data_IF_534053539473
#
_entry.id   IF_534053539473
#
_cell.length_a   1.000
_cell.length_b   1.000
_cell.length_c   1.000
_cell.angle_alpha   90.00
_cell.angle_beta   90.00
_cell.angle_gamma   90.00
#
_symmetry.space_group_name_H-M   'P 1'
#
loop_
_entity.id
_entity.type
_entity.pdbx_description
1 polymer ?
#
# COMPACT_ATOMS: atom_id res chain seq x y z
N UNK A 1 70.69 -30.54 -23.86
CA UNK A 1 69.53 -29.75 -24.10
C UNK A 1 68.70 -30.78 -25.14
N UNK A 2 67.95 -31.49 -24.16
CA UNK A 2 67.30 -31.66 -23.11
C UNK A 2 65.27 -31.59 -23.31
N UNK A 3 64.90 -33.12 -23.60
CA UNK A 3 63.76 -32.89 -24.08
C UNK A 3 62.76 -33.08 -22.35
N UNK A 4 61.40 -32.40 -22.78
CA UNK A 4 60.74 -33.11 -22.20
C UNK A 4 59.43 -32.17 -22.30
N UNK A 5 58.67 -32.24 -23.64
CA UNK A 5 56.91 -31.84 -23.57
C UNK A 5 56.57 -32.42 -22.24
N UNK A 6 55.86 -31.83 -21.43
CA UNK A 6 55.15 -32.56 -20.32
C UNK A 6 54.52 -31.91 -19.08
N UNK A 7 54.61 -30.12 -19.31
CA UNK A 7 54.57 -29.35 -17.69
C UNK A 7 53.90 -28.56 -18.01
N UNK A 8 52.75 -28.29 -19.08
CA UNK A 8 51.42 -27.12 -18.52
C UNK A 8 50.26 -27.59 -18.83
N UNK A 9 49.82 -29.13 -18.37
CA UNK A 9 48.45 -30.00 -17.85
C UNK A 9 48.46 -30.37 -17.11
N UNK A 10 49.49 -30.81 -15.85
CA UNK A 10 49.21 -31.22 -14.64
C UNK A 10 49.02 -29.70 -13.51
N UNK A 11 48.49 -28.76 -13.60
CA UNK A 11 48.55 -28.01 -12.10
C UNK A 11 47.05 -27.85 -12.48
N UNK A 12 46.41 -28.74 -12.67
CA UNK A 12 44.85 -28.54 -12.04
C UNK A 12 43.72 -30.09 -11.96
N UNK A 13 44.62 -30.73 -11.37
CA UNK A 13 44.22 -32.10 -10.56
C UNK A 13 45.15 -31.88 -9.21
N UNK A 14 45.13 -31.73 -8.71
CA UNK A 14 45.06 -31.88 -7.06
C UNK A 14 44.75 -30.85 -6.14
N UNK A 15 43.54 -31.25 -6.20
CA UNK A 15 43.13 -30.66 -5.16
C UNK A 15 41.32 -31.12 -5.05
N UNK A 16 41.05 -32.47 -5.45
CA UNK A 16 40.08 -33.37 -4.65
C UNK A 16 39.83 -33.86 -3.50
N UNK A 17 39.14 -32.87 -2.23
CA UNK A 17 38.71 -33.73 -1.55
C UNK A 17 38.96 -32.44 -0.41
N UNK A 18 38.98 -31.31 -0.64
CA UNK A 18 37.73 -30.38 0.58
C UNK A 18 36.06 -30.73 0.23
N UNK A 19 35.87 -31.45 0.70
CA UNK A 19 34.38 -31.48 1.10
C UNK A 19 34.20 -30.17 1.32
N UNK A 20 33.35 -29.22 0.74
CA UNK A 20 32.94 -28.10 0.87
C UNK A 20 31.35 -29.12 1.25
N UNK A 21 31.70 -29.08 3.08
CA UNK A 21 30.53 -29.39 3.78
C UNK A 21 29.49 -28.46 3.90
N UNK A 22 28.70 -27.84 3.04
CA UNK A 22 27.73 -27.25 3.43
C UNK A 22 27.43 -27.16 4.31
N UNK A 23 27.36 -25.56 4.75
CA UNK A 23 26.65 -25.35 6.38
C UNK A 23 25.38 -26.01 6.38
N UNK A 24 25.92 -26.88 7.25
CA UNK A 24 24.52 -27.76 7.14
C UNK A 24 22.95 -26.98 7.31
N UNK A 25 22.07 -27.33 6.42
CA UNK A 25 21.15 -26.90 6.55
C UNK A 25 20.69 -27.16 8.10
N UNK A 26 20.54 -25.69 9.21
CA UNK A 26 20.67 -25.69 10.29
C UNK A 26 18.81 -27.45 10.36
N UNK A 27 18.95 -28.11 10.78
CA UNK A 27 17.88 -28.62 10.75
C UNK A 27 16.65 -27.75 11.71
N UNK A 28 15.66 -26.83 10.81
CA UNK A 28 14.52 -26.23 11.68
C UNK A 28 14.12 -26.84 12.69
N UNK A 29 14.23 -26.76 13.72
CA UNK A 29 13.85 -27.53 14.68
C UNK A 29 12.64 -27.07 15.47
N UNK A 30 11.72 -27.45 15.10
CA UNK A 30 10.63 -26.85 16.25
C UNK A 30 11.13 -27.10 17.80
N UNK A 31 10.88 -25.83 18.50
CA UNK A 31 11.16 -25.52 19.54
C UNK A 31 9.83 -25.41 20.41
N UNK A 32 8.87 -25.87 21.32
CA UNK A 32 7.57 -25.13 22.33
C UNK A 32 8.39 -24.09 23.18
N UNK A 33 7.72 -23.19 23.13
CA UNK A 33 7.72 -21.83 23.65
C UNK A 33 6.84 -21.35 24.01
N UNK A 34 6.64 -20.66 25.30
CA UNK A 34 5.25 -19.53 25.94
C UNK A 34 5.41 -18.54 25.93
N UNK A 35 4.55 -18.28 25.31
CA UNK A 35 4.32 -16.61 24.82
C UNK A 35 3.14 -15.91 26.07
N UNK A 36 3.67 -14.98 26.59
CA UNK A 36 3.11 -13.90 27.70
C UNK A 36 2.70 -12.61 26.98
N UNK A 37 1.38 -12.45 27.02
CA UNK A 37 1.20 -11.04 26.52
C UNK A 37 -0.30 -10.31 27.65
N UNK A 38 0.40 -9.22 27.73
CA UNK A 38 -0.32 -8.11 28.32
C UNK A 38 -1.69 -7.82 27.63
N UNK A 39 -2.81 -8.15 28.28
CA UNK A 39 -4.29 -7.87 27.86
C UNK A 39 -5.34 -7.38 28.55
N UNK A 40 -6.24 -6.87 28.26
CA UNK A 40 -7.37 -6.16 29.18
C UNK A 40 -8.46 -7.05 28.99
N UNK A 41 -9.11 -7.96 29.91
CA UNK A 41 -10.19 -7.78 30.20
C UNK A 41 -11.21 -7.04 29.73
N UNK A 42 -12.47 -7.30 29.02
CA UNK A 42 -13.40 -6.53 29.08
C UNK A 42 -14.54 -6.60 30.03
N UNK A 43 -14.76 -6.11 30.26
CA UNK A 43 -15.92 -6.37 32.07
C UNK A 43 -17.11 -5.95 31.23
N UNK A 44 -18.21 -6.49 31.54
CA UNK A 44 -19.05 -6.34 30.89
C UNK A 44 -20.17 -5.15 31.79
N UNK A 45 -20.22 -3.96 30.96
CA UNK A 45 -21.12 -3.27 31.41
C UNK A 45 -22.79 -3.50 31.50
N UNK A 46 -23.20 -2.97 32.95
CA UNK A 46 -24.40 -3.51 33.34
C UNK A 46 -25.32 -2.78 32.25
N UNK A 47 -26.16 -3.43 31.59
CA UNK A 47 -27.28 -3.10 30.77
C UNK A 47 -27.15 -2.11 29.92
N UNK A 48 -28.17 -2.03 28.44
CA UNK A 48 -27.67 -1.43 27.54
C UNK A 48 -26.83 -1.07 26.64
N UNK A 49 -26.17 -2.03 25.63
CA UNK A 49 -25.80 -1.79 24.15
C UNK A 49 -25.44 -0.64 23.74
N UNK A 50 -24.31 0.03 24.76
CA UNK A 50 -23.63 1.56 24.60
C UNK A 50 -22.13 1.39 24.22
N UNK A 51 -21.47 2.10 23.19
CA UNK A 51 -20.06 1.60 23.31
C UNK A 51 -18.98 1.47 24.50
N UNK A 52 -18.76 0.06 24.48
CA UNK A 52 -17.90 0.17 26.12
C UNK A 52 -16.59 1.19 25.91
N UNK A 53 -16.36 2.25 26.87
CA UNK A 53 -15.84 3.10 27.44
C UNK A 53 -14.32 2.17 27.80
N UNK A 54 -13.56 3.16 27.55
CA UNK A 54 -11.83 2.82 28.22
C UNK A 54 -11.97 2.57 29.82
N UNK A 55 -12.80 2.81 30.19
CA UNK A 55 -12.88 2.34 31.73
C UNK A 55 -13.45 0.83 32.77
N UNK A 56 -14.14 0.36 31.56
CA UNK A 56 -14.36 -1.13 31.39
C UNK A 56 -13.84 -2.07 31.57
N UNK A 57 -12.23 -1.88 31.77
CA UNK A 57 -10.73 -2.83 31.39
C UNK A 57 -10.41 -3.51 32.72
N UNK A 58 -10.40 -4.63 33.17
CA UNK A 58 -9.93 -4.57 33.87
C UNK A 58 -8.17 -5.60 33.28
N UNK A 59 -7.07 -5.51 33.84
CA UNK A 59 -5.99 -5.76 33.36
C UNK A 59 -5.63 -7.76 33.50
N UNK A 60 -5.20 -8.19 32.35
CA UNK A 60 -5.40 -9.70 32.46
C UNK A 60 -3.77 -10.42 31.57
N UNK A 61 -3.32 -11.10 31.79
CA UNK A 61 -2.17 -11.99 31.44
C UNK A 61 -3.02 -12.98 30.61
N UNK A 62 -2.55 -13.17 29.41
CA UNK A 62 -2.70 -13.98 28.58
C UNK A 62 -1.64 -15.04 28.35
N UNK A 63 -1.04 -15.99 28.97
CA UNK A 63 -0.02 -17.22 28.61
C UNK A 63 -0.14 -18.24 27.62
N UNK A 64 0.19 -17.93 26.57
CA UNK A 64 0.05 -19.42 25.26
C UNK A 64 1.17 -20.47 25.46
N UNK A 65 0.61 -21.40 25.97
CA UNK A 65 1.15 -22.41 26.40
C UNK A 65 1.98 -23.36 24.92
N UNK A 66 3.11 -23.65 25.25
CA UNK A 66 3.95 -24.32 24.24
C UNK A 66 3.65 -24.37 22.59
N UNK A 67 4.04 -22.79 22.42
CA UNK A 67 3.86 -22.87 20.88
C UNK A 67 4.86 -22.79 20.26
N UNK A 68 5.01 -24.11 18.96
CA UNK A 68 5.90 -23.93 18.30
C UNK A 68 6.51 -22.93 17.46
N UNK A 69 7.94 -22.75 17.46
CA UNK A 69 8.47 -21.54 16.76
C UNK A 69 9.71 -22.47 16.29
N UNK A 70 9.76 -21.71 15.07
CA UNK A 70 11.56 -22.06 14.39
C UNK A 70 12.87 -21.64 15.21
N UNK A 71 13.45 -22.67 15.72
CA UNK A 71 14.80 -22.23 16.20
C UNK A 71 15.83 -21.62 15.18
N UNK A 72 15.92 -20.63 15.02
CA UNK A 72 17.00 -19.88 14.83
C UNK A 72 18.26 -19.29 15.25
N UNK A 73 18.53 -19.79 16.71
CA UNK A 73 19.66 -19.67 17.58
C UNK A 73 19.17 -18.32 18.58
N UNK A 74 18.35 -17.51 18.31
CA UNK A 74 17.99 -16.82 19.06
C UNK A 74 16.84 -17.16 20.49
N UNK A 75 16.77 -18.64 20.74
CA UNK A 75 15.68 -18.98 21.57
C UNK A 75 16.26 -19.55 23.05
N UNK A 76 17.76 -19.28 22.81
CA UNK A 76 18.85 -19.67 24.26
C UNK A 76 18.48 -18.78 25.39
N UNK A 77 17.70 -17.94 25.92
CA UNK A 77 17.41 -17.00 26.61
C UNK A 77 15.72 -17.20 27.23
N UNK A 78 14.97 -17.85 25.92
CA UNK A 78 13.71 -17.97 26.66
C UNK A 78 13.20 -18.72 27.97
N UNK A 79 12.96 -18.86 28.92
CA UNK A 79 12.45 -19.63 30.47
C UNK A 79 11.41 -19.66 29.90
N UNK A 80 10.27 -20.60 30.18
CA UNK A 80 9.26 -21.64 31.06
C UNK A 80 8.62 -20.51 31.52
N UNK A 81 7.43 -20.18 31.66
CA UNK A 81 7.01 -19.13 32.15
C UNK A 81 6.54 -20.04 33.52
N UNK A 82 7.39 -19.51 34.56
CA UNK A 82 7.24 -20.00 36.12
C UNK A 82 6.08 -19.11 36.74
N UNK A 83 5.06 -19.75 37.01
CA UNK A 83 3.67 -19.08 37.91
C UNK A 83 4.15 -18.47 39.10
N UNK A 84 4.20 -17.23 39.55
CA UNK A 84 5.11 -16.64 40.07
C UNK A 84 3.61 -16.80 41.40
N UNK A 85 4.14 -17.01 42.56
CA UNK A 85 3.13 -17.30 43.66
C UNK A 85 2.59 -15.70 44.37
N UNK A 86 2.08 -14.81 43.16
CA UNK A 86 1.38 -12.92 43.40
C UNK A 86 0.23 -13.30 44.28
N UNK A 87 0.09 -13.87 45.30
CA UNK A 87 -0.88 -13.08 46.89
C UNK A 87 -0.13 -11.69 46.42
N UNK A 88 -1.11 -10.94 46.18
CA UNK A 88 -2.04 -9.71 46.85
C UNK A 88 -2.91 -9.13 45.70
N UNK A 89 -3.79 -8.00 46.42
CA UNK A 89 -5.46 -8.14 45.79
C UNK A 89 -5.71 -7.48 44.76
N UNK A 90 -4.32 -7.15 44.17
CA UNK A 90 -4.60 -6.29 42.88
C UNK A 90 -3.48 -6.80 41.21
N UNK A 91 -3.58 -8.33 41.43
CA UNK A 91 -3.16 -9.27 40.88
C UNK A 91 -3.26 -9.95 39.15
N UNK A 92 -3.67 -9.79 38.19
CA UNK A 92 -4.17 -9.39 37.05
C UNK A 92 -4.84 -10.75 36.98
N UNK A 93 -6.10 -11.48 36.07
CA UNK A 93 -6.60 -12.45 36.16
C UNK A 93 -4.97 -13.30 34.72
N UNK A 94 -5.04 -14.58 35.31
CA UNK A 94 -4.07 -15.18 34.34
C UNK A 94 -4.71 -16.17 33.51
N UNK A 95 -4.97 -16.08 32.36
CA UNK A 95 -6.05 -17.19 31.25
C UNK A 95 -3.80 -17.95 31.02
N UNK A 96 -4.49 -19.49 31.24
CA UNK A 96 -3.17 -20.40 30.34
C UNK A 96 -4.22 -20.91 29.57
N UNK A 97 -3.72 -20.74 28.55
CA UNK A 97 -4.23 -21.14 26.99
C UNK A 97 -3.32 -22.14 26.44
N UNK A 98 -4.00 -23.71 26.19
CA UNK A 98 -3.22 -24.70 25.85
C UNK A 98 -3.34 -24.38 24.38
N UNK A 99 -2.43 -24.72 23.44
CA UNK A 99 -2.01 -24.59 21.76
C UNK A 99 -1.84 -25.85 21.34
N UNK A 100 -2.04 -26.60 22.20
CA UNK A 100 -2.12 -28.63 21.70
C UNK A 100 -3.03 -28.69 20.40
N UNK A 101 -4.25 -28.01 20.16
CA UNK A 101 -5.05 -28.83 19.19
C UNK A 101 -4.68 -28.07 18.00
N UNK A 102 -4.65 -26.64 17.98
CA UNK A 102 -4.51 -25.65 16.68
C UNK A 102 -3.66 -24.59 16.75
N UNK A 103 -2.56 -24.77 16.37
CA UNK A 103 -1.41 -23.40 15.75
C UNK A 103 -1.83 -21.85 15.72
N UNK A 104 -1.47 -21.64 15.84
CA UNK A 104 -1.39 -19.93 15.59
C UNK A 104 -0.48 -19.83 15.05
N UNK A 105 -0.80 -19.22 13.44
CA UNK A 105 0.27 -18.94 12.24
C UNK A 105 0.83 -17.58 13.17
N UNK A 106 2.16 -17.37 12.17
CA UNK A 106 2.80 -16.57 12.66
C UNK A 106 2.99 -16.04 14.04
N UNK A 107 3.26 -16.98 15.04
CA UNK A 107 3.80 -17.23 16.53
C UNK A 107 5.06 -16.46 16.50
N UNK A 108 6.42 -16.36 15.67
CA UNK A 108 7.37 -15.29 15.78
C UNK A 108 6.72 -14.22 15.58
N UNK A 109 6.22 -13.85 15.15
CA UNK A 109 6.13 -12.46 14.83
C UNK A 109 5.70 -11.46 16.32
N UNK A 110 4.82 -12.04 16.99
CA UNK A 110 3.97 -11.79 18.56
C UNK A 110 5.44 -11.62 19.31
N UNK A 111 6.59 -13.06 19.24
CA UNK A 111 7.79 -13.07 19.93
C UNK A 111 8.54 -12.30 19.86
N UNK A 112 8.72 -11.92 18.50
CA UNK A 112 9.76 -10.41 17.95
C UNK A 112 9.36 -9.06 18.37
N UNK A 113 8.29 -9.52 18.60
CA UNK A 113 7.63 -7.71 18.82
C UNK A 113 8.28 -6.57 19.63
N UNK A 114 8.44 -6.65 20.41
CA UNK A 114 9.23 -6.11 21.49
C UNK A 114 10.50 -5.82 20.66
N UNK A 115 11.29 -6.84 20.56
CA UNK A 115 12.73 -6.36 19.80
C UNK A 115 12.54 -5.62 18.58
N UNK A 116 11.61 -5.89 17.54
CA UNK A 116 10.91 -4.72 16.79
C UNK A 116 10.56 -3.65 16.90
N UNK A 117 10.79 -2.96 18.03
CA UNK A 117 9.60 -1.93 18.29
C UNK A 117 8.10 -1.68 18.27
N UNK A 118 7.28 -3.11 17.83
CA UNK A 118 6.46 -3.57 17.66
C UNK A 118 5.64 -3.10 18.68
N UNK A 119 4.40 -2.63 19.00
CA UNK A 119 3.27 -2.72 19.91
C UNK A 119 2.18 -3.98 19.87
N UNK A 120 1.85 -4.59 21.05
CA UNK A 120 1.02 -5.53 20.79
C UNK A 120 -0.29 -5.57 21.54
N UNK A 121 -1.03 -5.21 20.67
CA UNK A 121 -2.69 -4.75 21.76
C UNK A 121 -3.48 -6.47 21.92
N UNK A 122 -3.95 -6.83 22.91
CA UNK A 122 -4.17 -8.21 23.44
C UNK A 122 -6.05 -7.90 24.13
N UNK A 123 -6.63 -8.20 23.84
CA UNK A 123 -8.29 -7.49 24.69
C UNK A 123 -9.00 -8.97 24.77
N UNK A 124 -9.47 -9.35 25.95
CA UNK A 124 -9.97 -10.98 26.18
C UNK A 124 -11.73 -10.14 26.34
N UNK A 125 -12.61 -11.04 25.82
CA UNK A 125 -14.07 -10.87 26.39
C UNK A 125 -14.71 -12.10 26.15
N UNK A 126 -15.64 -12.30 27.34
CA UNK A 126 -16.60 -13.41 26.98
C UNK A 126 -16.92 -13.64 26.11
N UNK A 127 -17.60 -15.22 25.59
CA UNK A 127 -17.52 -15.71 24.31
C UNK A 127 -18.92 -16.18 24.64
N UNK A 128 -19.71 -16.04 23.77
CA UNK A 128 -21.36 -16.78 23.98
C UNK A 128 -21.77 -17.69 22.72
N UNK A 129 -22.08 -18.56 22.82
CA UNK A 129 -22.16 -19.55 21.85
C UNK A 129 -23.09 -19.42 21.30
N UNK A 130 -23.58 -19.74 20.02
CA UNK A 130 -25.12 -19.40 19.34
C UNK A 130 -25.79 -20.37 19.38
N UNK A 131 -25.80 -21.93 19.79
CA UNK A 131 -26.22 -22.48 19.94
C UNK A 131 -27.44 -22.60 21.41
N UNK A 132 -28.60 -22.92 21.22
CA UNK A 132 -29.51 -22.55 22.20
C UNK A 132 -29.78 -24.14 22.92
N UNK A 133 -28.86 -25.28 22.45
CA UNK A 133 -28.94 -26.29 23.29
C UNK A 133 -27.41 -26.07 24.02
N UNK A 134 -28.06 -25.20 25.46
CA UNK A 134 -27.28 -25.50 26.42
C UNK A 134 -27.85 -26.21 27.48
N UNK A 135 -27.22 -27.80 27.10
CA UNK A 135 -27.19 -28.72 28.53
C UNK A 135 -26.34 -28.96 29.29
N UNK A 136 -25.04 -28.24 29.40
CA UNK A 136 -23.91 -27.54 30.28
C UNK A 136 -23.98 -26.49 31.07
N UNK A 137 -24.81 -26.44 31.56
CA UNK A 137 -24.92 -25.21 32.87
C UNK A 137 -23.29 -24.44 33.61
N UNK A 138 -21.97 -25.05 32.90
CA UNK A 138 -20.96 -24.71 33.76
C UNK A 138 -19.62 -24.38 32.86
N UNK A 139 -20.22 -24.53 31.51
CA UNK A 139 -18.83 -24.16 30.48
C UNK A 139 -18.44 -22.89 30.56
N UNK A 140 -17.58 -22.23 30.35
CA UNK A 140 -17.36 -20.72 29.75
C UNK A 140 -16.25 -20.57 28.90
N UNK A 141 -16.56 -19.83 28.14
CA UNK A 141 -15.76 -19.85 26.36
C UNK A 141 -15.26 -18.18 26.85
N UNK A 142 -14.32 -17.96 26.05
CA UNK A 142 -13.49 -16.57 26.01
C UNK A 142 -13.56 -15.84 24.54
N UNK A 143 -13.58 -15.41 23.72
CA UNK A 143 -12.60 -14.63 22.72
C UNK A 143 -11.16 -13.88 22.54
N UNK A 144 -10.51 -13.86 22.40
CA UNK A 144 -8.80 -13.31 22.60
C UNK A 144 -8.61 -12.42 20.84
N UNK A 145 -8.51 -11.26 20.62
CA UNK A 145 -8.48 -10.00 19.88
C UNK A 145 -6.75 -9.88 19.84
N UNK A 146 -5.80 -10.55 19.38
CA UNK A 146 -4.47 -10.30 19.10
C UNK A 146 -4.11 -9.10 18.13
N UNK A 147 -3.51 -7.78 18.42
CA UNK A 147 -2.97 -6.88 17.00
C UNK A 147 -1.73 -6.77 16.80
N UNK A 148 -0.70 -6.76 16.42
CA UNK A 148 0.44 -6.15 16.47
C UNK A 148 0.53 -5.09 15.28
N UNK A 149 1.17 -3.93 16.12
CA UNK A 149 0.87 -2.60 15.13
C UNK A 149 2.13 -3.17 14.01
N UNK A 150 1.64 -1.35 13.47
CA UNK A 150 2.70 -1.28 11.80
C UNK A 150 2.41 -2.15 10.90
N UNK A 151 1.18 -2.85 11.12
CA UNK A 151 0.75 -3.89 9.59
C UNK A 151 0.91 -5.04 9.91
N UNK A 152 1.57 -5.38 11.24
CA UNK A 152 1.67 -6.98 11.14
C UNK A 152 0.37 -7.54 11.52
N UNK A 153 0.61 -8.89 11.86
CA UNK A 153 -0.30 -10.06 12.08
C UNK A 153 -1.90 -9.19 13.17
N UNK A 154 -2.83 -9.62 12.87
CA UNK A 154 -4.12 -9.97 13.96
C UNK A 154 -5.13 -11.17 14.12
N UNK A 155 -5.10 -11.54 14.99
CA UNK A 155 -5.26 -12.62 15.46
C UNK A 155 -6.52 -12.91 16.48
N UNK A 156 -7.73 -13.65 16.09
CA UNK A 156 -9.06 -13.54 17.09
C UNK A 156 -8.32 -15.32 17.28
N UNK A 157 -8.74 -15.13 18.60
CA UNK A 157 -8.70 -16.86 19.48
C UNK A 157 -9.73 -17.43 19.85
N UNK A 158 -10.73 -18.33 20.01
CA UNK A 158 -11.67 -18.80 21.18
C UNK A 158 -11.05 -20.00 21.77
N UNK A 159 -11.04 -19.76 23.02
CA UNK A 159 -10.66 -20.41 24.52
C UNK A 159 -11.74 -20.79 24.62
N UNK A 160 -11.74 -22.51 25.13
CA UNK A 160 -12.43 -22.95 26.26
C UNK A 160 -12.26 -23.19 27.48
N UNK A 161 -12.57 -22.92 28.96
CA UNK A 161 -12.24 -23.22 29.98
C UNK A 161 -12.17 -24.96 29.81
N UNK A 162 -10.90 -25.53 30.93
CA UNK A 162 -10.74 -26.71 30.88
C UNK A 162 -11.11 -26.73 32.46
N UNK A 163 -12.04 -26.54 33.02
CA UNK A 163 -12.58 -26.85 34.08
C UNK A 163 -14.28 -28.07 34.75
N UNK A 164 -13.88 -28.89 35.50
CA UNK A 164 -14.83 -29.94 35.78
C UNK A 164 -15.07 -29.59 37.17
N UNK A 165 -16.97 -28.69 36.14
CA UNK A 165 -17.37 -28.38 37.77
C UNK A 165 -17.86 -28.38 38.78
N UNK A 166 -17.72 -29.75 38.81
CA UNK A 166 -17.61 -31.05 40.30
C UNK A 166 -16.24 -31.05 40.98
N UNK A 167 -15.60 -30.85 40.50
CA UNK A 167 -14.07 -30.74 41.45
C UNK A 167 -14.24 -29.39 42.20
N UNK A 168 -14.22 -29.66 43.24
CA UNK A 168 -13.85 -28.18 44.88
C UNK A 168 -12.75 -27.17 44.48
N UNK A 169 -12.32 -26.73 43.19
CA UNK A 169 -11.78 -26.18 42.90
C UNK A 169 -12.35 -24.22 43.45
N UNK A 170 -10.83 -23.92 44.00
CA UNK A 170 -10.90 -22.31 44.07
C UNK A 170 -11.32 -21.41 43.19
N UNK A 171 -12.49 -20.34 43.42
CA UNK A 171 -12.98 -19.36 42.24
C UNK A 171 -12.51 -18.14 42.52
N UNK A 172 -12.13 -17.43 41.06
CA UNK A 172 -11.97 -16.26 41.35
C UNK A 172 -12.84 -15.64 41.78
N UNK A 173 -12.23 -14.55 42.85
CA UNK A 173 -12.96 -14.12 43.82
C UNK A 173 -14.83 -12.63 42.75
N UNK A 174 -13.95 -12.33 41.86
CA UNK A 174 -14.36 -11.63 40.87
C UNK A 174 -15.30 -11.63 39.71
N UNK A 175 -14.81 -13.22 39.34
CA UNK A 175 -15.27 -13.53 37.78
C UNK A 175 -15.66 -14.65 38.17
N UNK A 176 -16.40 -15.02 39.17
CA UNK A 176 -16.81 -16.65 39.34
C UNK A 176 -15.91 -18.17 38.77
N UNK A 177 -14.93 -18.05 38.34
CA UNK A 177 -13.97 -19.07 37.28
C UNK A 177 -13.20 -19.83 38.20
N UNK A 178 -13.34 -21.19 37.48
CA UNK A 178 -12.86 -22.07 38.58
C UNK A 178 -11.11 -21.77 37.99
N UNK A 179 -10.34 -21.67 38.88
CA UNK A 179 -8.87 -21.77 39.00
C UNK A 179 -8.05 -23.15 39.33
N UNK A 180 -7.08 -23.16 38.50
CA UNK A 180 -6.01 -23.64 39.06
C UNK A 180 -5.16 -23.76 40.61
N UNK A 181 -4.68 -25.03 40.82
CA UNK A 181 -3.78 -25.14 41.97
C UNK A 181 -3.24 -23.76 42.14
N UNK A 182 -2.49 -23.39 40.61
CA UNK A 182 -1.58 -22.30 40.70
C UNK A 182 -1.99 -20.88 40.79
N UNK A 183 -3.49 -21.15 40.67
CA UNK A 183 -4.39 -19.27 40.71
C UNK A 183 -4.90 -18.95 39.31
N UNK A 184 -4.54 -19.92 38.46
CA UNK A 184 -4.60 -19.39 36.65
C UNK A 184 -5.92 -20.11 35.79
N UNK A 185 -6.30 -19.23 35.50
CA UNK A 185 -7.40 -20.14 34.43
C UNK A 185 -7.17 -20.96 33.75
N UNK A 186 -7.04 -22.36 33.54
CA UNK A 186 -6.85 -22.70 32.83
C UNK A 186 -7.58 -23.33 31.66
N UNK A 187 -7.60 -23.05 29.57
CA UNK A 187 -7.95 -23.29 29.26
C UNK A 187 -7.72 -23.86 27.71
N UNK A 188 -8.15 -24.28 26.85
CA UNK A 188 -7.97 -24.73 25.66
C UNK A 188 -8.55 -24.05 24.24
N UNK A 189 -7.69 -23.47 23.50
CA UNK A 189 -7.69 -23.05 22.28
C UNK A 189 -8.41 -24.02 21.56
N UNK A 190 -9.83 -23.76 20.65
CA UNK A 190 -10.48 -24.49 20.06
C UNK A 190 -10.57 -24.20 18.59
N UNK A 191 -10.54 -23.05 18.32
CA UNK A 191 -11.11 -21.94 16.98
C UNK A 191 -9.76 -20.79 16.93
N UNK A 192 -9.25 -20.66 15.61
CA UNK A 192 -8.80 -19.48 15.44
C UNK A 192 -9.05 -19.06 13.92
N UNK A 193 -9.26 -17.47 13.97
CA UNK A 193 -8.91 -16.26 12.46
C UNK A 193 -8.04 -15.48 12.77
N UNK A 194 -6.97 -15.45 11.23
CA UNK A 194 -6.29 -14.83 11.91
C UNK A 194 -6.02 -14.17 10.48
N UNK A 195 -5.11 -13.09 10.38
CA UNK A 195 -4.71 -12.52 8.63
C UNK A 195 -3.45 -11.60 9.00
N UNK A 196 -2.29 -12.29 8.12
CA UNK A 196 -0.85 -11.59 7.94
C UNK A 196 -0.87 -10.18 7.93
N UNK A 197 -1.88 -9.41 7.34
CA UNK A 197 -1.94 -8.17 7.15
C UNK A 197 -3.22 -7.22 7.41
N UNK A 198 -3.23 -6.16 8.60
CA UNK A 198 -4.36 -6.09 9.30
C UNK A 198 -4.60 -4.66 8.32
N UNK A 199 -3.85 -4.08 7.20
CA UNK A 199 -3.93 -2.86 5.89
C UNK A 199 -3.10 -3.27 4.59
N UNK A 200 -3.95 -3.01 4.09
CA UNK A 200 -3.29 -3.37 2.37
C UNK A 200 -3.71 -1.83 1.48
N UNK A 201 -2.54 -1.64 0.50
CA UNK A 201 -2.63 -0.46 -0.20
C UNK A 201 -2.17 -0.77 -1.88
N UNK A 202 -3.08 -0.71 -2.67
CA UNK A 202 -3.15 -1.60 -3.63
C UNK A 202 -3.48 0.36 -5.01
N UNK A 203 -2.70 0.12 -6.22
CA UNK A 203 -3.22 0.65 -7.35
C UNK A 203 -4.61 0.16 -7.90
N UNK A 204 -5.30 1.60 -8.20
CA UNK A 204 -6.72 1.58 -9.13
C UNK A 204 -6.43 0.20 -10.36
N UNK A 205 -7.08 -0.62 -10.41
CA UNK A 205 -7.60 -1.90 -11.67
C UNK A 205 -6.41 -2.83 -11.24
N UNK A 206 -5.63 -2.81 -10.44
CA UNK A 206 -4.86 -4.17 -9.62
C UNK A 206 -5.52 -5.18 -9.61
N UNK A 207 -4.72 -6.75 -8.90
CA UNK A 207 -5.93 -7.31 -8.15
C UNK A 207 -5.19 -7.71 -6.81
N UNK A 208 -6.51 -7.34 -5.47
CA UNK A 208 -6.06 -7.58 -4.48
C UNK A 208 -6.12 -8.79 -4.46
N UNK A 209 -5.19 -9.98 -2.94
CA UNK A 209 -5.43 -10.79 -2.14
C UNK A 209 -5.71 -10.43 -0.57
N UNK A 210 -6.68 -10.68 -0.16
CA UNK A 210 -6.69 -10.01 1.50
C UNK A 210 -6.47 -11.30 1.68
N UNK A 211 -5.72 -11.80 2.75
CA UNK A 211 -5.79 -13.00 3.63
C UNK A 211 -6.24 -13.18 5.07
N UNK A 212 -6.83 -14.52 4.90
CA UNK A 212 -7.80 -14.54 6.13
C UNK A 212 -7.23 -15.91 6.12
N UNK A 213 -6.86 -16.81 7.00
CA UNK A 213 -6.67 -17.87 7.70
C UNK A 213 -7.76 -18.27 8.58
N UNK A 214 -7.82 -19.27 9.27
CA UNK A 214 -8.32 -20.13 10.37
C UNK A 214 -8.01 -21.52 10.39
N UNK A 215 -8.48 -21.89 11.75
CA UNK A 215 -8.03 -23.42 11.91
C UNK A 215 -8.71 -23.59 13.08
N UNK A 216 -9.27 -24.93 13.21
CA UNK A 216 -10.47 -25.29 13.99
C UNK A 216 -10.08 -26.81 14.50
N UNK A 217 -10.36 -27.14 15.87
CA UNK A 217 -10.44 -28.21 16.99
C UNK A 217 -10.86 -29.29 16.14
N UNK A 218 -10.38 -30.67 15.94
CA UNK A 218 -11.23 -31.92 15.41
C UNK A 218 -12.32 -32.04 16.34
N UNK A 219 -13.35 -32.00 15.47
CA UNK A 219 -15.10 -32.09 15.55
C UNK A 219 -15.72 -30.96 15.33
N UNK A 220 -15.14 -30.58 15.02
CA UNK A 220 -16.15 -28.72 14.25
C UNK A 220 -16.21 -28.66 12.95
N UNK A 221 -17.17 -28.34 12.57
CA UNK A 221 -17.52 -28.64 11.15
C UNK A 221 -17.37 -26.79 10.46
N UNK A 222 -16.84 -26.70 9.09
CA UNK A 222 -16.99 -25.35 8.81
C UNK A 222 -18.27 -25.04 8.25
N UNK A 223 -19.42 -24.40 8.70
CA UNK A 223 -20.94 -23.79 8.08
C UNK A 223 -20.73 -23.07 7.08
N UNK A 224 -20.25 -21.60 7.26
CA UNK A 224 -19.64 -20.70 6.28
C UNK A 224 -18.64 -19.67 6.24
N UNK A 225 -18.20 -19.56 5.40
CA UNK A 225 -17.52 -18.03 4.77
C UNK A 225 -18.34 -16.82 4.59
N UNK A 226 -17.97 -15.91 5.14
CA UNK A 226 -18.56 -14.36 4.57
C UNK A 226 -17.12 -13.21 4.45
N UNK A 227 -17.45 -13.10 3.44
CA UNK A 227 -16.34 -11.50 2.89
C UNK A 227 -17.96 -10.31 3.16
N UNK A 228 -17.61 -9.24 3.97
CA UNK A 228 -18.29 -8.09 4.03
C UNK A 228 -17.03 -6.98 3.65
N UNK A 229 -17.89 -5.80 3.04
CA UNK A 229 -17.18 -4.45 2.99
C UNK A 229 -17.90 -3.78 3.83
N UNK A 230 -17.50 -2.84 4.68
CA UNK A 230 -17.73 -1.90 5.40
C UNK A 230 -16.97 -0.20 4.84
N UNK A 231 -18.05 0.82 4.10
CA UNK A 231 -17.09 2.02 3.71
C UNK A 231 -18.14 2.78 3.91
N UNK A 232 -18.05 3.60 4.58
CA UNK A 232 -18.73 5.15 4.69
C UNK A 232 -20.11 4.96 4.98
N UNK A 233 -20.56 3.92 6.39
CA UNK A 233 -21.61 3.87 6.88
C UNK A 233 -22.18 2.59 5.72
N UNK A 234 -22.34 2.19 4.48
CA UNK A 234 -22.41 1.39 3.99
C UNK A 234 -22.20 0.08 4.43
N UNK A 235 -22.59 -1.22 4.13
CA UNK A 235 -22.26 -2.58 4.44
C UNK A 235 -22.27 -3.64 3.07
N UNK A 236 -21.86 -4.03 2.62
CA UNK A 236 -22.30 -4.85 1.05
C UNK A 236 -22.01 -6.13 1.41
N UNK A 237 -22.27 -7.06 1.04
CA UNK A 237 -21.91 -8.79 0.88
C UNK A 237 -21.10 -8.57 -0.04
N UNK A 238 -19.73 -9.02 -0.13
CA UNK A 238 -18.50 -9.41 -1.39
C UNK A 238 -18.53 -10.99 -1.83
N UNK A 239 -18.27 -11.86 -0.93
CA UNK A 239 -18.58 -13.19 -1.12
C UNK A 239 -19.06 -13.62 0.27
N UNK A 240 -19.99 -14.96 -0.35
CA UNK A 240 -20.17 -16.30 0.70
C UNK A 240 -19.88 -17.09 0.25
N UNK A 241 -19.41 -18.15 1.27
CA UNK A 241 -19.32 -19.99 0.80
C UNK A 241 -20.00 -20.73 1.99
N UNK A 242 -20.92 -21.49 1.54
CA UNK A 242 -21.88 -21.98 2.31
C UNK A 242 -21.62 -24.16 1.75
N UNK A 243 -21.03 -24.82 2.79
CA UNK A 243 -21.45 -26.36 2.66
C UNK A 243 -20.74 -26.70 1.20
N UNK A 244 -19.90 -25.57 0.48
CA UNK A 244 -19.11 -26.37 -0.83
C UNK A 244 -19.78 -25.27 -2.02
N UNK A 245 -20.87 -24.31 -1.82
CA UNK A 245 -21.70 -23.67 -2.66
C UNK A 245 -20.77 -22.33 -2.35
N UNK A 246 -20.23 -21.42 -3.30
CA UNK A 246 -19.68 -20.24 -3.04
C UNK A 246 -20.74 -19.19 -4.02
N UNK A 247 -20.48 -18.27 -3.52
CA UNK A 247 -21.73 -17.18 -4.17
C UNK A 247 -20.89 -15.85 -4.32
N UNK A 248 -20.27 -14.99 -5.51
CA UNK A 248 -19.33 -13.96 -5.71
C UNK A 248 -20.97 -12.68 -5.75
N UNK A 249 -20.73 -11.58 -5.09
CA UNK A 249 -22.38 -10.93 -5.05
C UNK A 249 -21.10 -9.56 -5.89
N UNK A 250 -19.81 -9.26 -5.83
CA UNK A 250 -18.47 -8.54 -6.39
C UNK A 250 -18.27 -9.39 -7.31
N UNK A 251 -19.01 -8.82 -8.74
CA UNK A 251 -18.19 -9.83 -10.23
C UNK A 251 -16.23 -9.82 -9.94
N UNK A 252 -16.05 -11.25 -10.32
CA UNK A 252 -14.47 -11.94 -10.64
C UNK A 252 -14.21 -12.02 -9.09
N UNK A 253 -15.23 -12.13 -7.95
CA UNK A 253 -14.55 -11.79 -6.65
C UNK A 253 -14.40 -13.31 -5.91
N UNK A 254 -13.40 -14.25 -5.87
CA UNK A 254 -12.88 -15.16 -5.88
C UNK A 254 -12.34 -15.95 -3.91
N UNK A 255 -12.64 -17.17 -3.81
CA UNK A 255 -12.08 -17.76 -2.88
C UNK A 255 -12.13 -19.45 -3.49
N UNK A 256 -10.60 -19.70 -3.30
CA UNK A 256 -9.89 -21.23 -3.67
C UNK A 256 -11.06 -22.22 -2.80
N UNK A 257 -11.67 -23.24 -3.09
CA UNK A 257 -12.74 -24.32 -2.43
C UNK A 257 -11.69 -25.09 -2.07
N UNK A 258 -10.41 -25.22 -2.49
CA UNK A 258 -9.55 -26.36 -2.38
C UNK A 258 -8.59 -26.44 -0.98
N UNK A 259 -8.05 -24.87 -1.17
CA UNK A 259 -7.57 -24.43 0.30
C UNK A 259 -8.57 -23.94 1.64
N UNK A 260 -9.33 -23.94 1.25
CA UNK A 260 -10.01 -23.19 2.74
C UNK A 260 -10.79 -25.03 3.59
N UNK A 261 -10.91 -26.42 3.20
CA UNK A 261 -10.85 -27.69 3.27
C UNK A 261 -9.28 -27.99 3.67
N UNK A 262 -8.65 -27.59 2.93
CA UNK A 262 -7.01 -28.61 2.60
C UNK A 262 -6.30 -27.28 4.06
N UNK A 263 -6.30 -26.07 3.65
CA UNK A 263 -5.49 -25.53 4.67
C UNK A 263 -5.51 -24.70 5.58
N UNK A 264 -7.22 -24.63 5.67
CA UNK A 264 -8.46 -23.60 6.50
C UNK A 264 -7.73 -22.11 5.54
N UNK A 265 -7.69 -22.10 4.77
CA UNK A 265 -7.42 -20.89 3.70
C UNK A 265 -8.54 -20.25 3.19
N UNK A 266 -9.08 -19.00 3.92
CA UNK A 266 -10.20 -18.10 3.36
C UNK A 266 -10.24 -17.06 2.92
N UNK A 267 -8.50 -16.58 1.94
CA UNK A 267 -8.35 -15.64 1.36
C UNK A 267 -9.02 -15.21 0.03
N UNK A 268 -9.47 -13.67 0.30
CA UNK A 268 -10.11 -13.17 -0.89
C UNK A 268 -9.43 -12.79 -1.73
N UNK A 269 -9.42 -12.93 -3.36
CA UNK A 269 -8.82 -12.72 -4.41
C UNK A 269 -9.60 -11.70 -5.48
N UNK A 270 -9.80 -9.86 -5.05
CA UNK A 270 -10.20 -9.22 -6.00
C UNK A 270 -9.69 -8.94 -7.25
N UNK A 271 -10.02 -9.16 -8.37
CA UNK A 271 -9.60 -8.51 -9.69
C UNK A 271 -10.03 -7.06 -9.49
N UNK A 272 -8.98 -6.30 -10.73
CA UNK A 272 -9.65 -4.99 -11.42
C UNK A 272 -10.17 -4.34 -10.63
N UNK A 273 -9.28 -3.72 -9.49
CA UNK A 273 -10.29 -3.11 -8.10
C UNK A 273 -10.38 -1.57 -8.61
N UNK A 274 -11.62 -1.31 -7.85
CA UNK A 274 -12.62 0.23 -8.25
C UNK A 274 -12.07 0.66 -7.10
N UNK A 275 -12.47 2.19 -7.15
CA UNK A 275 -12.85 2.84 -5.51
C UNK A 275 -13.77 2.85 -5.05
N UNK A 276 -14.82 2.16 -5.62
CA UNK A 276 -15.65 1.29 -4.57
C UNK A 276 -15.62 0.78 -3.94
N UNK A 277 -14.54 -0.44 -4.24
CA UNK A 277 -13.87 -1.05 -3.47
C UNK A 277 -12.92 -0.79 -2.53
N UNK A 278 -12.64 -0.12 -2.03
CA UNK A 278 -12.02 0.77 -1.02
C UNK A 278 -12.98 0.58 0.32
N UNK A 279 -12.08 0.44 1.27
CA UNK A 279 -12.52 -0.10 2.84
C UNK A 279 -12.60 -1.11 3.43
N UNK A 280 -13.39 -1.14 4.51
CA UNK A 280 -12.97 -1.90 5.59
C UNK A 280 -13.61 -3.24 5.44
N UNK A 281 -12.66 -4.25 4.91
CA UNK A 281 -12.88 -5.56 4.74
C UNK A 281 -12.97 -6.68 6.02
N UNK A 282 -14.33 -7.31 6.27
CA UNK A 282 -14.09 -8.10 7.08
C UNK A 282 -14.76 -9.78 6.66
N UNK A 283 -13.42 -10.35 6.83
CA UNK A 283 -13.58 -11.86 6.88
C UNK A 283 -14.31 -12.65 8.17
N UNK A 284 -15.53 -13.38 8.20
CA UNK A 284 -15.98 -13.80 8.75
C UNK A 284 -16.35 -15.55 8.49
N UNK A 285 -15.75 -16.36 9.76
CA UNK A 285 -15.65 -17.65 9.59
C UNK A 285 -16.84 -18.09 10.80
N UNK A 286 -17.66 -18.96 10.29
CA UNK A 286 -18.71 -19.70 11.42
C UNK A 286 -18.80 -21.00 10.71
N UNK A 287 -18.33 -21.81 12.21
CA UNK A 287 -18.46 -23.18 12.40
C UNK A 287 -19.64 -23.74 12.68
N UNK A 288 -19.81 -24.67 13.32
CA UNK A 288 -20.70 -25.43 13.70
C UNK A 288 -21.05 -24.96 15.55
N UNK A 289 -20.17 -24.13 16.05
CA UNK A 289 -20.67 -23.91 17.60
C UNK A 289 -20.02 -22.45 17.74
N UNK A 290 -19.22 -22.23 16.79
CA UNK A 290 -18.08 -20.36 17.11
C UNK A 290 -18.41 -20.08 15.88
N UNK A 291 -18.48 -18.25 15.78
CA UNK A 291 -18.34 -17.57 14.78
C UNK A 291 -16.98 -16.43 15.40
N UNK A 292 -16.27 -16.42 14.37
CA UNK A 292 -14.94 -15.38 14.69
C UNK A 292 -14.95 -14.55 13.38
N UNK A 293 -14.20 -13.51 13.35
CA UNK A 293 -14.22 -12.20 12.34
C UNK A 293 -13.05 -11.58 12.51
N UNK A 294 -12.31 -11.00 10.97
CA UNK A 294 -10.84 -10.29 11.24
C UNK A 294 -11.55 -9.37 10.49
N UNK A 295 -10.89 -8.33 10.80
CA UNK A 295 -11.17 -7.00 9.95
C UNK A 295 -9.49 -7.06 9.00
N UNK A 296 -9.72 -6.22 7.44
CA UNK A 296 -8.35 -5.89 7.11
C UNK A 296 -8.74 -4.35 6.23
N UNK A 297 -8.28 -3.44 6.21
CA UNK A 297 -8.16 -1.90 5.67
C UNK A 297 -7.70 -1.77 4.24
N UNK A 298 -8.59 -2.04 3.22
CA UNK A 298 -7.72 -1.71 1.68
C UNK A 298 -8.08 -0.44 1.55
N UNK A 299 -7.03 0.07 1.32
CA UNK A 299 -6.73 1.31 0.67
C UNK A 299 -6.54 1.65 -1.01
N UNK A 300 -7.47 2.69 -1.58
CA UNK A 300 -6.92 2.65 -3.26
C UNK A 300 -6.13 3.76 -3.71
N UNK A 301 -5.04 3.47 -4.33
CA UNK A 301 -4.23 4.96 -4.42
C UNK A 301 -4.24 4.92 -6.09
N UNK A 302 -4.45 6.35 -6.62
CA UNK A 302 -4.28 6.65 -7.80
C UNK A 302 -3.01 7.59 -8.44
N UNK A 303 -2.02 7.35 -8.75
CA UNK A 303 -1.40 8.49 -8.91
C UNK A 303 -1.17 9.22 -10.20
N UNK A 304 -1.31 10.95 -9.27
CA UNK A 304 -1.46 12.49 -10.50
C UNK A 304 -0.60 12.22 -11.69
N UNK A 305 -1.67 12.79 -12.11
CA UNK A 305 -0.77 13.36 -13.82
C UNK A 305 -0.56 14.88 -13.95
N UNK A 306 0.66 15.36 -13.75
CA UNK A 306 1.43 16.59 -13.96
C UNK A 306 1.22 17.47 -15.09
N UNK A 307 1.03 18.50 -15.77
CA UNK A 307 1.04 19.16 -16.83
C UNK A 307 1.08 20.76 -16.18
N UNK A 308 2.43 21.15 -16.39
CA UNK A 308 2.35 22.87 -16.64
C UNK A 308 2.33 23.87 -17.68
N UNK A 309 1.25 24.62 -17.21
CA UNK A 309 1.20 25.77 -18.96
C UNK A 309 0.69 27.05 -18.57
N UNK A 310 0.90 27.96 -19.92
CA UNK A 310 0.93 29.50 -19.26
C UNK A 310 -0.94 29.56 -19.91
N UNK A 311 -1.66 30.06 -19.06
CA UNK A 311 -3.02 29.92 -18.89
C UNK A 311 -2.76 31.76 -19.40
N UNK A 312 -2.49 32.79 -19.24
CA UNK A 312 -2.66 34.17 -19.71
C UNK A 312 -1.38 34.47 -20.06
N UNK A 313 -1.41 35.49 -21.28
CA UNK A 313 0.37 36.37 -21.57
C UNK A 313 0.02 37.48 -20.89
N UNK A 314 -0.91 38.12 -20.05
CA UNK A 314 -0.82 39.09 -19.75
C UNK A 314 0.38 39.24 -18.56
N UNK A 315 -0.11 40.65 -18.12
CA UNK A 315 1.57 41.13 -17.24
C UNK A 315 1.15 41.24 -15.85
N UNK A 316 1.45 40.72 -14.94
CA UNK A 316 2.58 39.21 -15.16
C UNK A 316 1.78 38.21 -15.47
N UNK A 317 2.59 37.31 -15.71
CA UNK A 317 2.25 36.36 -16.90
C UNK A 317 1.46 35.11 -15.92
N UNK A 318 0.52 34.35 -15.87
CA UNK A 318 -0.19 33.47 -14.62
C UNK A 318 0.38 32.01 -15.29
N UNK A 319 1.05 31.00 -14.55
CA UNK A 319 1.63 29.81 -14.88
C UNK A 319 0.07 28.65 -14.10
N UNK A 320 -0.26 28.06 -14.50
CA UNK A 320 -1.16 26.74 -13.65
C UNK A 320 -0.72 25.93 -14.30
N UNK A 321 -0.22 25.12 -13.08
CA UNK A 321 0.22 23.40 -12.96
C UNK A 321 -1.10 22.78 -12.68
N UNK A 322 -1.83 22.07 -13.65
CA UNK A 322 -2.91 21.23 -13.39
C UNK A 322 -2.09 19.70 -13.06
N UNK A 323 -2.98 19.25 -11.48
CA UNK A 323 -2.85 17.96 -11.00
C UNK A 323 -4.16 17.31 -11.51
N UNK A 324 -3.98 16.10 -12.13
CA UNK A 324 -5.38 15.10 -12.90
C UNK A 324 -5.28 13.81 -12.38
N UNK A 325 -6.35 13.54 -12.16
CA UNK A 325 -6.81 11.95 -12.04
C UNK A 325 -6.02 11.11 -10.89
N UNK A 326 -5.78 11.99 -10.00
CA UNK A 326 -5.47 11.40 -8.23
C UNK A 326 -6.60 11.01 -7.05
N UNK A 327 -6.09 9.89 -6.51
CA UNK A 327 -6.52 9.20 -5.33
C UNK A 327 -5.65 8.74 -4.47
N UNK A 328 -6.13 9.27 -3.11
CA UNK A 328 -6.79 10.05 -2.45
C UNK A 328 -7.01 11.12 -2.30
N UNK A 329 -7.20 11.76 -1.60
CA UNK A 329 -7.81 13.91 -1.53
C UNK A 329 -6.43 14.21 -1.26
N UNK A 330 -5.65 14.08 -0.54
CA UNK A 330 -4.31 14.90 0.53
C UNK A 330 -3.26 14.37 -0.44
N UNK A 331 -2.97 15.45 -0.88
CA UNK A 331 -2.17 16.12 -1.61
C UNK A 331 -1.72 17.91 -1.89
N UNK A 332 0.23 17.63 -1.61
CA UNK A 332 0.72 18.72 -1.89
C UNK A 332 1.37 19.16 -3.32
N UNK A 333 1.32 20.89 -3.34
CA UNK A 333 1.87 21.07 -4.42
C UNK A 333 2.88 22.63 -3.86
N UNK A 334 4.21 22.55 -4.51
CA UNK A 334 5.30 23.35 -4.05
C UNK A 334 5.57 23.90 -5.47
N UNK A 335 5.46 25.63 -5.00
CA UNK A 335 6.56 25.82 -6.57
C UNK A 335 7.82 26.15 -5.74
N UNK A 336 8.99 26.16 -7.15
CA UNK A 336 9.85 27.29 -7.05
C UNK A 336 10.21 27.83 -8.10
N UNK A 337 11.32 28.92 -7.82
CA UNK A 337 11.60 29.40 -8.89
C UNK A 337 13.32 29.78 -8.93
N UNK A 338 13.99 29.43 -10.14
CA UNK A 338 15.00 29.50 -10.53
C UNK A 338 15.60 30.51 -11.60
N UNK A 339 16.34 31.02 -11.20
CA UNK A 339 16.75 32.19 -12.04
C UNK A 339 18.28 31.88 -12.52
N UNK A 340 18.94 32.28 -13.62
CA UNK A 340 20.24 31.43 -14.12
C UNK A 340 21.41 31.73 -13.13
N UNK A 341 21.96 31.18 -12.89
CA UNK A 341 23.25 30.34 -11.65
C UNK A 341 22.86 31.18 -10.47
N UNK A 342 21.46 30.99 -10.02
CA UNK A 342 21.38 31.48 -8.58
C UNK A 342 20.34 29.81 -8.58
N UNK A 343 20.52 30.15 -6.91
CA UNK A 343 19.63 28.42 -6.23
C UNK A 343 18.31 28.44 -6.20
N UNK A 344 17.57 27.54 -6.47
CA UNK A 344 16.54 27.29 -6.88
C UNK A 344 15.70 28.11 -5.42
N UNK A 345 14.55 28.70 -5.32
CA UNK A 345 14.23 29.40 -3.88
C UNK A 345 12.68 29.03 -4.44
N UNK A 346 12.17 28.52 -3.13
CA UNK A 346 10.27 28.24 -2.71
C UNK A 346 9.97 29.62 -3.13
N UNK A 347 8.75 29.39 -3.41
CA UNK A 347 7.97 30.84 -3.79
C UNK A 347 6.30 30.62 -3.39
N UNK A 348 6.09 31.33 -2.74
CA UNK A 348 4.41 31.62 -2.16
C UNK A 348 3.73 32.88 -3.11
N UNK A 349 2.24 32.48 -2.46
CA UNK A 349 0.93 33.10 -3.42
C UNK A 349 0.68 32.37 -4.43
N UNK A 350 0.50 31.24 -4.71
CA UNK A 350 -0.18 30.05 -5.38
C UNK A 350 -1.55 29.85 -5.14
N UNK A 351 -2.63 29.92 -5.79
CA UNK A 351 -3.66 29.89 -5.51
C UNK A 351 -4.91 28.59 -6.12
N UNK A 352 -5.44 27.61 -5.56
CA UNK A 352 -5.88 26.59 -6.02
C UNK A 352 -7.08 27.08 -6.35
N UNK A 353 -7.68 26.12 -7.59
CA UNK A 353 -8.81 26.24 -8.29
C UNK A 353 -9.70 25.20 -7.06
N UNK A 354 -10.86 25.50 -7.44
CA UNK A 354 -12.16 24.36 -7.11
C UNK A 354 -11.69 23.26 -7.22
N UNK A 355 -11.89 22.20 -6.39
CA UNK A 355 -11.42 20.56 -6.37
C UNK A 355 -12.67 20.05 -7.80
N UNK A 356 -12.06 19.31 -8.89
CA UNK A 356 -12.84 18.62 -9.41
C UNK A 356 -12.69 17.31 -9.62
N UNK A 357 -14.14 16.26 -9.21
CA UNK A 357 -13.93 14.78 -9.20
C UNK A 357 -14.50 14.58 -10.44
N UNK A 358 -13.55 13.18 -11.11
CA UNK A 358 -14.08 12.29 -12.33
C UNK A 358 -15.63 11.22 -11.89
N UNK A 359 -15.98 11.30 -13.08
CA UNK A 359 -17.04 9.97 -12.43
C UNK A 359 -16.94 8.78 -12.22
N UNK A 360 -15.59 8.25 -12.55
CA UNK A 360 -14.27 7.33 -11.76
C UNK A 360 -14.32 7.76 -10.79
N UNK A 361 -14.68 8.59 -9.72
CA UNK A 361 -14.18 9.43 -8.03
C UNK A 361 -12.30 9.78 -8.09
N UNK A 362 -12.02 10.07 -9.07
CA UNK A 362 -10.73 10.73 -8.76
C UNK A 362 -10.99 12.26 -9.11
N UNK A 363 -9.94 12.90 -8.27
CA UNK A 363 -9.34 13.99 -7.73
C UNK A 363 -8.57 14.46 -9.11
N UNK A 364 -9.13 15.98 -9.05
CA UNK A 364 -8.44 16.98 -10.54
C UNK A 364 -8.35 18.81 -9.86
N UNK A 365 -7.30 19.14 -9.58
CA UNK A 365 -6.84 20.11 -9.24
C UNK A 365 -5.97 21.32 -9.85
N UNK A 366 -6.10 22.03 -10.20
CA UNK A 366 -5.04 23.38 -10.52
C UNK A 366 -4.38 24.31 -9.90
N UNK A 367 -3.31 24.09 -9.44
CA UNK A 367 -2.67 25.20 -9.00
C UNK A 367 -1.99 26.77 -10.12
N UNK A 368 -2.09 27.85 -9.02
CA UNK A 368 -1.91 28.97 -10.43
C UNK A 368 -1.06 29.86 -9.82
N UNK A 369 -0.31 30.56 -10.11
CA UNK A 369 1.01 31.37 -9.96
C UNK A 369 1.24 32.44 -10.55
N UNK A 370 0.98 33.92 -10.42
CA UNK A 370 1.46 35.01 -10.67
C UNK A 370 3.16 34.60 -11.32
N UNK A 371 3.26 34.66 -12.37
CA UNK A 371 4.93 34.67 -12.66
C UNK A 371 5.49 36.04 -12.37
N UNK A 372 6.64 36.12 -12.44
CA UNK A 372 7.59 37.64 -11.95
C UNK A 372 8.87 36.76 -12.21
N UNK A 373 9.37 36.97 -13.58
CA UNK A 373 10.47 36.94 -14.34
C UNK A 373 11.85 37.06 -14.20
N UNK A 374 11.58 38.58 -13.54
CA UNK A 374 12.62 39.11 -13.10
C UNK A 374 13.36 39.93 -14.78
N UNK A 375 14.81 40.22 -14.67
CA UNK A 375 15.00 41.02 -15.96
C UNK A 375 15.89 39.87 -16.62
N UNK A 376 16.27 38.58 -16.53
CA UNK A 376 17.10 37.49 -17.43
C UNK A 376 16.02 36.53 -17.51
N UNK A 377 14.72 36.54 -17.50
CA UNK A 377 13.94 34.78 -17.21
C UNK A 377 14.19 34.50 -16.11
N UNK A 378 13.24 33.30 -15.55
CA UNK A 378 13.60 32.54 -14.59
C UNK A 378 12.66 31.32 -14.66
N UNK A 379 13.40 30.01 -14.45
CA UNK A 379 12.59 28.89 -14.56
C UNK A 379 11.82 28.54 -13.19
N UNK A 380 10.55 28.35 -13.74
CA UNK A 380 9.43 27.98 -12.67
C UNK A 380 9.28 26.45 -12.12
N UNK A 381 9.22 26.07 -11.13
CA UNK A 381 9.10 24.43 -11.19
C UNK A 381 7.79 23.95 -10.33
N UNK A 382 6.60 23.16 -10.77
CA UNK A 382 5.70 22.88 -9.71
C UNK A 382 5.96 21.61 -9.35
N UNK A 383 6.65 20.85 -8.08
CA UNK A 383 6.45 19.85 -7.32
C UNK A 383 5.03 19.69 -6.68
N UNK A 384 4.51 18.14 -6.90
CA UNK A 384 3.67 17.66 -6.54
C UNK A 384 3.54 16.17 -5.45
N UNK A 385 3.35 16.41 -4.35
CA UNK A 385 4.00 15.06 -3.39
C UNK A 385 2.36 14.10 -3.32
N UNK A 386 2.41 13.06 -3.03
CA UNK A 386 1.24 12.48 -2.95
C UNK A 386 1.56 10.69 -2.75
N UNK A 387 0.77 10.39 -1.33
CA UNK A 387 0.71 9.10 -1.53
C UNK A 387 1.15 7.87 -1.70
N UNK A 388 1.07 7.93 -3.01
CA UNK A 388 0.92 7.02 -4.19
C UNK A 388 1.96 7.22 -4.54
N UNK A 389 3.19 8.20 -4.67
CA UNK A 389 4.47 8.62 -5.16
C UNK A 389 5.58 8.07 -4.06
N UNK A 390 6.49 7.31 -4.98
CA UNK A 390 7.78 7.12 -3.59
C UNK A 390 8.21 8.44 -3.86
N UNK A 391 8.45 9.38 -5.13
CA UNK A 391 9.55 10.67 -5.21
C UNK A 391 8.68 11.55 -6.42
N UNK A 392 8.64 12.93 -5.68
CA UNK A 392 7.52 14.28 -6.04
C UNK A 392 7.74 14.35 -7.59
N UNK A 393 6.54 14.37 -7.94
CA UNK A 393 5.90 14.51 -9.33
C UNK A 393 7.09 15.98 -9.99
N UNK A 394 7.80 16.13 -10.87
CA UNK A 394 8.03 17.76 -11.27
C UNK A 394 7.83 18.28 -12.70
N UNK A 395 7.43 19.19 -12.99
CA UNK A 395 7.13 19.95 -13.83
C UNK A 395 7.61 21.32 -14.04
N UNK A 396 8.27 21.70 -14.91
CA UNK A 396 9.17 22.90 -15.24
C UNK A 396 8.76 23.49 -16.30
N UNK A 397 9.02 25.12 -16.22
CA UNK A 397 8.96 25.78 -17.48
C UNK A 397 9.51 27.37 -17.60
N UNK A 398 10.13 27.99 -18.40
CA UNK A 398 10.70 28.84 -18.35
C UNK A 398 10.38 30.33 -18.90
N UNK A 399 10.00 31.16 -17.82
CA UNK A 399 9.39 32.45 -18.47
C UNK A 399 10.21 33.26 -18.72
N UNK A 400 10.00 34.21 -19.94
CA UNK A 400 10.59 35.24 -20.55
C UNK A 400 9.88 36.47 -20.17
N UNK A 401 10.71 37.50 -19.56
CA UNK A 401 10.22 39.26 -19.57
C UNK A 401 9.69 39.32 -20.54
N UNK A 402 8.77 40.61 -20.12
CA UNK A 402 8.14 41.02 -21.28
C UNK A 402 8.68 42.29 -22.51
N UNK A 403 10.03 42.75 -21.79
CA UNK A 403 10.99 43.64 -22.49
C UNK A 403 12.03 42.69 -23.81
N UNK A 404 12.08 41.73 -23.21
CA UNK A 404 12.73 41.27 -24.35
C UNK A 404 11.63 40.43 -25.73
N UNK A 405 10.61 39.73 -25.07
CA UNK A 405 9.40 39.46 -26.50
C UNK A 405 9.04 40.96 -27.30
N UNK A 406 9.09 41.86 -26.71
CA UNK A 406 8.51 42.99 -27.54
C UNK A 406 10.17 43.29 -28.71
N UNK A 407 11.17 42.96 -28.00
CA UNK A 407 12.34 43.32 -29.05
C UNK A 407 12.86 42.41 -29.61
N UNK A 408 12.20 41.48 -29.41
CA UNK A 408 12.27 40.07 -30.26
C UNK A 408 11.30 39.87 -31.74
N UNK A 409 10.15 40.54 -31.09
CA UNK A 409 8.93 40.76 -32.22
C UNK A 409 8.97 41.62 -33.30
N UNK A 410 10.18 43.09 -32.47
CA UNK A 410 10.31 44.35 -33.54
C UNK A 410 11.59 43.37 -34.28
N UNK A 411 12.46 42.73 -33.66
CA UNK A 411 13.69 42.22 -35.02
C UNK A 411 13.04 41.68 -35.95
N UNK A 412 12.25 40.56 -35.74
CA UNK A 412 11.41 39.88 -36.66
C UNK A 412 10.48 40.41 -37.94
N UNK A 413 9.79 41.25 -37.46
CA UNK A 413 9.46 42.37 -38.06
C UNK A 413 10.02 43.35 -38.89
N UNK A 414 11.30 43.68 -38.57
CA UNK A 414 12.28 44.70 -39.37
C UNK A 414 12.95 43.70 -40.42
N UNK A 415 13.14 42.58 -39.81
CA UNK A 415 14.25 41.70 -40.84
C UNK A 415 13.07 41.23 -41.90
N UNK A 416 11.95 40.85 -41.65
CA UNK A 416 10.70 40.83 -42.62
C UNK A 416 10.84 41.52 -43.44
N UNK A 417 10.73 42.82 -43.08
CA UNK A 417 10.13 44.39 -43.95
C UNK A 417 11.51 44.62 -44.66
N UNK A 418 12.85 44.15 -44.50
CA UNK A 418 14.51 44.60 -45.28
C UNK A 418 14.12 43.46 -46.18
N UNK A 419 13.85 42.16 -46.07
CA UNK A 419 13.84 40.91 -46.85
C UNK A 419 12.70 41.72 -48.02
N UNK A 420 11.75 42.00 -47.76
CA UNK A 420 10.71 42.23 -48.79
C UNK A 420 10.68 43.64 -49.48
N UNK A 421 11.99 44.65 -49.53
CA UNK A 421 12.51 45.95 -49.33
C UNK A 421 13.87 45.20 -50.53
N UNK A 422 14.10 44.28 -50.09
CA UNK A 422 15.06 43.56 -50.97
C UNK A 422 14.86 42.49 -52.24
N UNK A 423 13.76 42.10 -51.83
CA UNK A 423 13.08 40.92 -53.06
C UNK A 423 12.77 41.84 -53.90
N UNK A 424 11.76 43.31 -53.16
CA UNK A 424 11.12 44.65 -54.27
C UNK A 424 12.15 44.82 -55.21
N UNK A 425 13.32 44.69 -54.86
CA UNK A 425 14.88 45.69 -55.68
C UNK A 425 15.36 44.49 -56.22
N UNK A 426 15.26 43.45 -56.22
CA UNK A 426 15.95 42.62 -57.38
C UNK A 426 14.76 42.03 -58.39
N UNK A 427 13.83 42.26 -57.72
CA UNK A 427 12.68 42.33 -58.91
C UNK A 427 12.97 43.54 -60.15
N UNK A 428 12.64 45.18 -59.87
CA UNK A 428 13.38 45.81 -59.89
C UNK A 428 14.21 46.09 -60.66
N UNK A 429 15.38 45.50 -60.60
CA UNK A 429 16.93 44.88 -61.04
C UNK A 429 16.52 43.81 -62.35
N UNK A 430 15.67 43.13 -62.09
CA UNK A 430 15.67 42.02 -63.48
C UNK A 430 14.48 42.96 -64.00
N UNK A 431 13.32 43.84 -63.92
CA UNK A 431 12.64 44.44 -64.76
C UNK A 431 13.81 45.30 -66.02
N UNK A 432 14.81 45.94 -65.27
CA UNK A 432 15.46 46.89 -65.81
C UNK A 432 16.93 45.70 -66.32
N UNK A 433 16.71 44.99 -66.20
CA UNK A 433 18.04 44.17 -66.56
C UNK A 433 17.32 43.69 -67.97
N UNK A 434 16.09 42.93 -68.08
CA UNK A 434 15.35 42.68 -69.28
C UNK A 434 15.28 44.02 -70.59
N UNK A 435 15.26 45.01 -70.01
CA UNK A 435 15.01 46.21 -71.13
C UNK A 435 16.79 46.65 -71.13
N UNK A 436 17.61 46.34 -70.46
CA UNK A 436 19.23 46.51 -70.88
C UNK A 436 19.31 45.21 -72.01
N UNK A 437 19.03 44.35 -71.99
CA UNK A 437 18.42 43.07 -72.66
C UNK A 437 18.19 43.19 -74.24
N UNK A 438 16.93 43.71 -74.09
CA UNK A 438 16.50 43.64 -75.36
C UNK A 438 16.96 44.62 -76.26
N UNK A 439 17.30 46.02 -75.47
CA UNK A 439 17.98 47.25 -76.17
C UNK A 439 19.30 46.73 -76.87
N UNK A 440 19.88 45.94 -76.14
CA UNK A 440 21.18 44.97 -77.11
C UNK A 440 21.15 44.03 -78.34
N UNK A 441 19.89 43.32 -78.09
CA UNK A 441 19.45 43.09 -79.07
C UNK A 441 18.74 43.78 -80.31
N UNK A 442 18.26 45.49 -80.25
CA UNK A 442 18.01 46.03 -81.45
C UNK A 442 19.12 46.90 -82.00
N UNK A 443 20.50 46.50 -81.26
CA UNK A 443 21.53 47.50 -81.58
C UNK A 443 22.24 46.30 -82.77
N UNK A 444 21.80 45.02 -83.09
CA UNK A 444 22.53 44.21 -83.71
C UNK A 444 21.75 43.84 -85.27
N UNK A 445 20.61 44.44 -85.35
CA UNK A 445 19.40 44.50 -86.59
C UNK A 445 19.73 45.44 -87.17
N UNK A 446 20.55 46.28 -87.74
CA UNK A 446 20.19 47.71 -88.36
C UNK A 446 21.76 47.96 -88.95
N UNK A 447 22.46 47.02 -89.91
CA UNK A 447 23.11 47.41 -90.93
C UNK A 447 23.24 46.17 -91.84
N UNK A 448 22.51 46.00 -93.06
CA UNK A 448 22.56 45.57 -94.36
C UNK A 448 21.28 45.72 -94.83
N UNK A 449 21.18 47.07 -95.97
CA UNK A 449 19.93 46.86 -96.93
C UNK A 449 20.91 47.66 -97.99
N UNK A 450 21.63 47.20 -99.06
CA UNK A 450 20.87 47.58 -100.39
C UNK A 450 21.76 48.00 -101.50
N UNK A 451 21.35 46.99 -102.38
CA UNK A 451 21.93 47.38 -104.10
C UNK A 451 22.88 45.75 -104.53
N UNK A 452 22.53 45.24 -105.28
CA UNK A 452 21.33 46.10 -106.64
C UNK A 452 21.90 44.97 -107.94
N UNK A 453 20.54 44.75 -108.79
CA UNK A 453 20.47 44.26 -110.07
C UNK A 453 21.49 43.40 -110.97
N UNK A 454 21.21 42.56 -111.53
CA UNK A 454 20.25 42.27 -112.71
C UNK A 454 20.35 41.08 -113.52
N UNK A 455 20.06 40.62 -114.52
CA UNK A 455 19.75 39.38 -115.32
C UNK A 455 21.38 38.88 -116.43
N UNK A 456 22.18 38.12 -116.40
CA UNK A 456 21.76 37.34 -117.37
C UNK A 456 21.93 36.36 -117.49
#
# INVERSE_FOLDING_TARGET
MGAEEGWCLLLCLALSSAAETEPGAAERQWRPVDVVLDCFLAEEGGRHGTLASSEDRVKALLVLRQVPVLDDGSLEDFTDFQGGTLARDDSPVIFEASVDLIQIPQAEALLHADCSGKEVTCEISRYFLQAREATAETAAWFITNIQVSGGGPSVSVVMKILSDADSGAARHPTLSLPLSPQGTVQTAVEFQVTTATQSLTYLLGSSANLDCGFSMAPGLELVSVEWRLQHKGSGQLVHSWTSGQGRAEREGATLEPEQLHAAGDASLTLPSLTLKDEGTYICQITTSLYRAQQIIQLNIQVPPKVRLSLANEALPPTLVCNVAGYYPLDMAVTWTREEPGGPPVQVSGASFSNLRQSATGTYSISSSLKAEPGSTGATYTCQVTHVSLKEPLVASTWVVPPERRTALGVIFASGLFLLALLFLGLQRRQELGCFRHESRETTSATDTQSGSLHED
#
